data_IF_665715242326
#
_entry.id   IF_665715242326
#
_cell.length_a   1.000
_cell.length_b   1.000
_cell.length_c   1.000
_cell.angle_alpha   90.00
_cell.angle_beta   90.00
_cell.angle_gamma   90.00
#
_symmetry.space_group_name_H-M   'P 1'
#
loop_
_entity.id
_entity.type
_entity.pdbx_description
1 polymer ?
#
# COMPACT_ATOMS: atom_id res chain seq x y z
N UNK A 1 1.81 9.05 16.67
CA UNK A 1 1.06 9.75 17.41
C UNK A 1 -0.46 10.54 16.65
N UNK A 2 -1.37 9.24 17.02
CA UNK A 2 -3.10 10.16 16.47
C UNK A 2 -3.92 10.39 17.24
N UNK A 3 -4.46 11.23 16.40
CA UNK A 3 -5.64 11.99 17.87
C UNK A 3 -6.91 11.16 17.40
N UNK A 4 -7.86 11.39 18.52
CA UNK A 4 -8.93 10.75 19.23
C UNK A 4 -9.95 11.72 18.02
N UNK A 5 -10.66 11.43 17.27
CA UNK A 5 -11.67 12.05 17.40
C UNK A 5 -13.00 11.41 17.80
N UNK A 6 -13.40 12.38 18.17
CA UNK A 6 -14.71 12.39 19.49
C UNK A 6 -16.02 11.36 18.45
N UNK A 7 -16.75 10.47 18.93
CA UNK A 7 -17.57 9.61 17.75
C UNK A 7 -18.80 10.48 17.75
N UNK A 8 -18.53 11.77 17.31
CA UNK A 8 -20.03 12.74 16.70
C UNK A 8 -19.57 13.16 15.51
N UNK A 9 -18.65 13.10 14.62
CA UNK A 9 -18.22 13.63 13.31
C UNK A 9 -18.18 11.98 12.18
N UNK A 10 -19.28 11.98 11.59
CA UNK A 10 -19.24 11.19 10.32
C UNK A 10 -17.61 11.19 9.90
N UNK A 11 -16.75 9.88 10.41
CA UNK A 11 -15.58 10.03 10.06
C UNK A 11 -14.87 9.51 8.39
N UNK A 12 -15.08 10.35 7.42
CA UNK A 12 -14.71 9.88 6.12
C UNK A 12 -13.11 10.22 5.69
N UNK A 13 -12.77 8.81 4.86
CA UNK A 13 -11.32 8.90 4.47
C UNK A 13 -11.11 8.67 3.19
N UNK A 14 -10.25 9.46 2.51
CA UNK A 14 -9.90 9.48 1.28
C UNK A 14 -8.88 8.97 0.79
N UNK A 15 -9.33 7.77 0.46
CA UNK A 15 -8.07 7.18 -0.39
C UNK A 15 -7.30 7.59 -2.05
N UNK A 16 -6.27 8.23 -2.17
CA UNK A 16 -5.80 9.03 -3.21
C UNK A 16 -4.02 8.26 -3.85
N UNK A 17 -4.52 8.14 -5.42
CA UNK A 17 -3.03 7.37 -6.01
C UNK A 17 -3.72 8.09 -7.41
N UNK A 18 -2.36 8.39 -7.74
CA UNK A 18 -2.23 8.80 -9.43
C UNK A 18 -0.72 8.26 -9.79
N UNK A 19 -1.30 8.20 -11.43
CA UNK A 19 0.32 7.93 -12.21
C UNK A 19 0.45 9.03 -13.31
N UNK A 20 0.67 8.83 -13.82
CA UNK A 20 1.17 9.98 -15.10
C UNK A 20 -0.43 10.20 -16.19
N UNK A 21 -1.15 9.30 -16.47
CA UNK A 21 -2.27 9.06 -16.93
C UNK A 21 -3.69 9.54 -16.45
N UNK A 22 -3.98 9.03 -15.07
CA UNK A 22 -4.87 9.28 -14.26
C UNK A 22 -4.88 9.99 -12.68
N UNK A 23 -5.60 10.37 -12.45
CA UNK A 23 -5.99 10.18 -10.41
C UNK A 23 -7.10 9.59 -10.57
N UNK A 24 -6.75 8.86 -9.21
CA UNK A 24 -7.78 7.83 -8.56
C UNK A 24 -7.45 8.20 -6.96
N UNK A 25 -9.08 8.13 -6.51
CA UNK A 25 -9.92 8.19 -5.50
C UNK A 25 -10.85 7.13 -5.04
N UNK A 26 -10.85 7.23 -3.81
CA UNK A 26 -11.63 6.01 -2.86
C UNK A 26 -12.09 6.83 -2.07
N UNK A 27 -13.48 7.18 -1.17
CA UNK A 27 -13.50 7.38 -0.34
C UNK A 27 -14.85 6.75 0.43
N UNK A 28 -13.92 6.26 1.72
CA UNK A 28 -14.79 5.61 2.64
C UNK A 28 -15.29 6.30 4.06
N UNK A 29 -16.49 6.03 4.86
CA UNK A 29 -16.89 5.85 5.68
C UNK A 29 -17.44 5.06 6.68
N UNK A 30 -16.84 5.75 8.07
CA UNK A 30 -17.85 4.56 9.16
C UNK A 30 -19.05 4.40 9.32
N UNK A 31 -19.64 3.54 8.86
CA UNK A 31 -21.02 2.70 8.90
C UNK A 31 -21.70 3.02 10.37
N UNK A 32 -22.77 2.38 10.64
CA UNK A 32 -23.45 2.46 11.83
C UNK A 32 -22.91 1.15 13.03
N UNK A 33 -22.28 -0.04 12.01
CA UNK A 33 -21.87 -1.23 12.71
C UNK A 33 -20.04 -1.17 12.50
N UNK A 34 -19.79 0.21 13.07
CA UNK A 34 -18.49 -0.03 12.61
C UNK A 34 -17.59 -0.62 11.69
N UNK A 35 -18.44 -0.94 10.66
CA UNK A 35 -17.75 -1.38 9.18
C UNK A 35 -17.60 -0.15 7.94
N UNK A 36 -16.72 -0.27 7.62
CA UNK A 36 -16.20 0.89 6.39
C UNK A 36 -16.95 0.55 5.32
N UNK A 37 -17.61 1.41 5.08
CA UNK A 37 -18.67 1.50 3.91
C UNK A 37 -17.70 2.47 3.06
N UNK A 38 -17.87 1.61 1.69
CA UNK A 38 -17.35 2.39 0.17
C UNK A 38 -18.55 3.57 -0.08
N UNK A 39 -18.31 5.04 -0.13
CA UNK A 39 -19.03 5.68 -0.26
C UNK A 39 -19.50 6.10 -1.99
N UNK A 40 -17.86 6.11 -2.20
CA UNK A 40 -17.49 6.77 -3.37
C UNK A 40 -16.36 6.12 -4.43
N UNK A 41 -15.97 5.77 -5.56
CA UNK A 41 -14.96 5.81 -6.15
C UNK A 41 -14.81 6.53 -7.54
N UNK A 42 -13.50 7.49 -8.10
CA UNK A 42 -13.73 8.17 -8.67
C UNK A 42 -12.36 7.82 -9.76
N UNK A 43 -12.14 7.68 -10.99
CA UNK A 43 -11.19 7.36 -12.02
C UNK A 43 -10.94 9.27 -12.57
N UNK A 44 -10.14 9.98 -12.89
CA UNK A 44 -10.02 11.29 -13.72
C UNK A 44 -8.40 10.75 -14.74
N UNK A 45 -8.98 10.65 -15.87
CA UNK A 45 -7.69 10.49 -16.96
C UNK A 45 -7.52 12.23 -16.94
N UNK A 46 -6.34 12.03 -17.12
CA UNK A 46 -5.81 13.31 -17.90
C UNK A 46 -6.05 13.82 -19.23
N UNK A 47 -7.06 14.73 -19.13
CA UNK A 47 -7.36 14.93 -20.59
C UNK A 47 -5.71 15.32 -21.43
N UNK A 48 -5.42 16.19 -20.45
CA UNK A 48 -4.09 17.15 -21.02
C UNK A 48 -2.95 16.56 -20.65
N UNK A 49 -1.86 16.92 -21.47
CA UNK A 49 -0.02 16.59 -20.98
C UNK A 49 0.20 17.93 -20.01
N UNK A 50 -0.29 18.85 -20.26
CA UNK A 50 -0.11 20.49 -19.95
C UNK A 50 -0.74 20.17 -18.23
N UNK A 51 0.02 20.27 -17.38
CA UNK A 51 0.16 20.35 -15.55
C UNK A 51 -0.99 21.39 -15.48
N UNK A 52 -1.11 22.61 -15.92
CA UNK A 52 -1.92 23.77 -16.12
C UNK A 52 -3.32 23.64 -15.99
N UNK A 53 -3.94 23.04 -17.31
CA UNK A 53 -4.98 22.10 -17.20
C UNK A 53 -5.34 20.52 -16.35
N UNK A 54 -4.54 20.16 -16.10
CA UNK A 54 -4.76 18.94 -14.92
C UNK A 54 -5.03 19.72 -14.18
N UNK A 55 -4.46 20.72 -13.38
CA UNK A 55 -5.04 21.13 -11.74
C UNK A 55 -5.86 22.07 -12.10
N UNK A 56 -6.12 22.61 -13.44
CA UNK A 56 -7.67 23.18 -13.30
C UNK A 56 -8.85 22.61 -13.37
N UNK A 57 -8.77 21.14 -13.64
CA UNK A 57 -9.77 19.89 -14.01
C UNK A 57 -9.61 19.65 -12.48
N UNK A 58 -8.23 19.02 -11.76
CA UNK A 58 -8.36 18.74 -10.40
C UNK A 58 -9.11 19.62 -9.32
N UNK A 59 -8.87 21.00 -9.47
CA UNK A 59 -9.82 21.88 -8.83
C UNK A 59 -10.81 21.72 -8.49
N UNK A 60 -11.44 21.80 -9.81
CA UNK A 60 -13.66 21.27 -10.09
C UNK A 60 -13.61 20.38 -9.52
N UNK A 61 -12.95 19.49 -9.63
CA UNK A 61 -13.35 18.16 -9.54
C UNK A 61 -13.52 17.10 -8.21
N UNK A 62 -12.34 18.41 -7.53
CA UNK A 62 -12.02 17.72 -5.89
C UNK A 62 -12.05 18.89 -4.90
N UNK A 63 -13.02 20.25 -5.21
CA UNK A 63 -13.09 20.86 -4.58
C UNK A 63 -13.91 20.22 -2.74
N UNK A 64 -14.68 19.75 -3.20
CA UNK A 64 -15.19 19.00 -2.26
C UNK A 64 -15.08 18.15 -0.95
N UNK A 65 -13.51 17.61 -1.52
CA UNK A 65 -12.64 17.13 -0.67
C UNK A 65 -12.14 18.09 0.57
N UNK A 66 -12.49 19.51 0.57
CA UNK A 66 -11.86 20.43 1.42
C UNK A 66 -12.17 20.10 2.70
N UNK A 67 -11.11 19.84 3.76
CA UNK A 67 -11.67 19.32 5.06
C UNK A 67 -11.82 18.13 5.43
N UNK A 68 -11.67 16.58 4.53
CA UNK A 68 -11.49 15.53 4.37
C UNK A 68 -10.14 15.27 4.83
N UNK A 69 -10.20 13.95 5.12
CA UNK A 69 -8.86 13.32 5.59
C UNK A 69 -8.14 12.63 4.61
N UNK A 70 -7.17 12.99 3.72
CA UNK A 70 -7.02 12.30 2.64
C UNK A 70 -5.60 11.58 3.27
N UNK A 71 -5.46 10.50 2.60
CA UNK A 71 -4.80 9.42 2.61
C UNK A 71 -4.00 9.43 1.49
N UNK A 72 -2.51 8.93 1.18
CA UNK A 72 -1.63 9.25 -0.27
C UNK A 72 -1.05 7.96 0.17
N UNK A 73 -0.48 7.18 -0.83
CA UNK A 73 0.61 6.29 -0.72
C UNK A 73 1.81 6.68 -1.72
N UNK A 74 3.20 6.45 -0.70
CA UNK A 74 4.45 6.43 -1.72
C UNK A 74 4.49 4.60 -1.92
N UNK A 75 5.17 4.56 -3.02
CA UNK A 75 5.55 3.38 -3.69
C UNK A 75 6.72 2.64 -2.58
N UNK A 76 6.49 1.23 -2.40
CA UNK A 76 7.18 0.99 -1.26
C UNK A 76 9.12 0.75 -2.00
N UNK A 77 9.22 1.18 -3.34
CA UNK A 77 10.50 1.32 -3.91
C UNK A 77 10.94 2.78 -3.05
N UNK A 78 10.38 3.46 -2.96
CA UNK A 78 10.80 5.31 -3.00
C UNK A 78 11.15 4.94 -0.76
N UNK A 79 10.97 3.66 -0.22
CA UNK A 79 11.31 3.64 1.05
C UNK A 79 11.88 3.06 1.90
N UNK A 80 13.27 3.28 2.37
CA UNK A 80 14.11 2.60 2.94
C UNK A 80 13.57 1.82 4.34
N UNK A 81 13.79 0.88 4.26
CA UNK A 81 13.11 -0.01 5.97
C UNK A 81 14.22 -0.63 6.53
N UNK A 82 14.54 -0.40 8.11
CA UNK A 82 15.36 -1.28 8.75
C UNK A 82 14.68 -1.91 9.99
N UNK A 83 14.74 -3.11 10.25
CA UNK A 83 14.84 -3.81 11.40
C UNK A 83 16.01 -4.01 11.93
N UNK A 84 16.05 -4.06 13.46
CA UNK A 84 17.29 -4.23 14.55
C UNK A 84 16.66 -4.67 15.55
N UNK A 85 17.52 -5.84 16.17
CA UNK A 85 16.98 -6.94 17.31
C UNK A 85 17.30 -5.65 18.69
N UNK A 86 16.19 -5.79 19.50
CA UNK A 86 16.53 -5.14 20.46
C UNK A 86 16.34 -5.82 21.86
N UNK A 87 16.69 -5.13 22.91
CA UNK A 87 16.50 -5.58 24.34
C UNK A 87 15.11 -4.82 24.90
N UNK A 88 14.41 -5.63 25.89
CA UNK A 88 13.00 -4.58 25.94
C UNK A 88 13.61 -3.36 27.40
N UNK A 89 14.54 -3.02 27.50
CA UNK A 89 15.35 -2.17 28.55
C UNK A 89 15.87 -1.18 27.52
N UNK A 90 16.13 -1.19 25.95
CA UNK A 90 16.89 -0.10 25.18
C UNK A 90 16.45 1.15 25.06
N UNK A 91 17.27 2.27 25.43
CA UNK A 91 16.70 3.71 24.87
C UNK A 91 16.60 3.80 23.12
N UNK A 92 15.17 3.82 23.08
CA UNK A 92 14.56 4.08 21.59
C UNK A 92 15.86 5.18 20.77
N UNK A 93 15.69 6.64 21.88
CA UNK A 93 16.19 7.45 20.65
C UNK A 93 17.53 7.39 20.12
N UNK A 94 18.33 5.78 20.84
CA UNK A 94 19.19 5.97 20.56
C UNK A 94 19.67 4.74 19.53
N UNK A 95 18.41 3.46 19.24
CA UNK A 95 18.64 3.02 18.08
C UNK A 95 17.72 3.73 16.80
N UNK A 96 16.45 5.03 17.08
CA UNK A 96 16.73 5.27 15.85
C UNK A 96 17.55 6.19 15.10
N UNK A 97 18.32 6.78 16.10
CA UNK A 97 20.05 7.37 15.59
C UNK A 97 20.44 6.28 14.74
N UNK A 98 20.94 5.64 15.24
CA UNK A 98 21.99 4.83 14.74
C UNK A 98 21.10 4.22 13.00
N UNK A 99 20.12 3.84 13.74
CA UNK A 99 19.21 3.04 12.07
C UNK A 99 19.26 3.98 10.90
N UNK A 100 18.80 5.30 11.62
CA UNK A 100 18.80 6.67 10.60
C UNK A 100 20.16 6.90 9.69
N UNK A 101 20.70 7.13 10.88
CA UNK A 101 22.67 6.75 10.38
C UNK A 101 23.05 5.69 9.08
N UNK A 102 22.60 4.92 9.07
CA UNK A 102 22.75 3.86 8.41
C UNK A 102 22.42 3.93 7.34
N UNK A 103 20.80 4.39 6.95
CA UNK A 103 20.20 4.34 5.97
C UNK A 103 20.35 5.83 5.61
N UNK A 104 21.22 6.74 5.96
CA UNK A 104 21.21 7.92 5.52
C UNK A 104 22.88 7.36 4.84
N UNK A 105 23.50 7.08 5.32
CA UNK A 105 24.98 6.63 4.49
C UNK A 105 24.96 5.33 3.18
N UNK A 106 23.58 4.88 3.70
CA UNK A 106 23.34 3.92 2.31
C UNK A 106 22.88 4.76 1.29
N UNK A 107 22.22 5.65 1.33
CA UNK A 107 21.48 6.60 0.52
C UNK A 107 22.05 7.86 0.12
N UNK A 108 23.74 8.10 0.60
CA UNK A 108 24.20 9.45 0.60
C UNK A 108 23.54 10.93 0.67
N UNK A 109 23.21 10.56 1.95
CA UNK A 109 22.28 11.90 1.95
C UNK A 109 22.86 12.10 3.78
N UNK A 110 22.25 13.57 3.97
CA UNK A 110 22.17 13.60 5.24
C UNK A 110 21.11 13.09 6.34
N UNK A 111 21.23 12.82 7.35
CA UNK A 111 20.26 12.49 8.45
C UNK A 111 18.73 13.31 8.14
N UNK A 112 19.14 14.42 8.40
CA UNK A 112 18.00 15.39 7.98
C UNK A 112 17.24 15.24 6.49
N UNK A 113 17.18 14.81 5.81
CA UNK A 113 16.85 14.91 4.20
C UNK A 113 15.36 13.72 4.57
N UNK A 114 15.38 12.70 5.64
CA UNK A 114 14.17 12.13 5.73
C UNK A 114 13.00 12.35 6.76
N UNK A 115 12.02 11.76 6.04
CA UNK A 115 11.08 11.50 7.22
C UNK A 115 11.15 10.19 7.81
N UNK A 116 10.72 10.02 8.81
CA UNK A 116 10.76 8.49 9.50
C UNK A 116 9.61 8.75 10.23
N UNK A 117 9.41 6.96 10.77
CA UNK A 117 8.21 6.21 11.09
C UNK A 117 8.83 5.30 12.06
N UNK A 118 8.46 4.65 13.24
CA UNK A 118 9.25 3.86 14.21
C UNK A 118 7.87 2.73 14.56
N UNK A 119 8.54 1.68 14.86
CA UNK A 119 7.49 1.10 15.40
C UNK A 119 8.59 0.02 16.26
N UNK A 120 7.41 -0.88 17.27
CA UNK A 120 8.21 -1.84 17.85
C UNK A 120 7.42 -3.45 18.12
N UNK A 121 7.90 -4.02 17.43
CA UNK A 121 7.37 -5.28 16.94
C UNK A 121 8.05 -6.61 18.40
N UNK A 122 7.36 -7.37 19.00
CA UNK A 122 7.54 -8.20 19.61
C UNK A 122 6.84 -9.52 19.47
N UNK A 123 7.88 -10.47 19.39
CA UNK A 123 7.73 -12.02 19.04
C UNK A 123 7.87 -12.79 20.23
N UNK A 124 7.61 -13.87 20.47
CA UNK A 124 7.48 -14.37 21.27
C UNK A 124 9.30 -14.83 21.76
N UNK A 125 10.05 -14.76 21.06
CA UNK A 125 11.41 -14.51 21.10
C UNK A 125 12.10 -13.58 21.43
N UNK A 126 11.75 -12.05 20.35
CA UNK A 126 12.99 -11.42 20.13
C UNK A 126 11.91 -10.14 19.89
N UNK A 127 12.24 -8.68 20.68
CA UNK A 127 11.95 -7.65 20.49
C UNK A 127 12.23 -6.80 19.32
N UNK A 128 11.83 -6.28 18.69
CA UNK A 128 12.50 -5.34 17.26
C UNK A 128 11.85 -4.21 17.10
N UNK A 129 13.10 -3.52 17.39
CA UNK A 129 13.00 -1.99 16.64
C UNK A 129 12.65 -1.46 15.18
N UNK A 130 12.24 -0.95 14.64
CA UNK A 130 11.96 -1.14 13.34
C UNK A 130 11.74 0.27 12.90
N UNK A 131 12.27 0.92 11.87
CA UNK A 131 12.47 2.33 11.51
C UNK A 131 12.36 1.83 9.99
N UNK A 132 11.20 2.93 9.07
CA UNK A 132 11.06 3.46 7.69
C UNK A 132 11.15 4.61 7.87
N UNK A 133 11.63 4.70 6.65
CA UNK A 133 12.11 5.92 6.17
C UNK A 133 11.71 6.69 4.82
N UNK A 134 11.40 7.78 4.38
CA UNK A 134 11.33 8.17 3.34
C UNK A 134 12.02 9.86 2.76
N UNK A 135 12.71 9.97 1.94
CA UNK A 135 13.10 11.24 1.45
C UNK A 135 11.95 12.30 1.51
N UNK A 136 12.15 13.65 2.17
CA UNK A 136 11.82 14.80 2.19
C UNK A 136 11.69 15.04 0.89
N UNK A 137 12.40 15.03 0.19
CA UNK A 137 12.02 15.98 -1.38
C UNK A 137 11.25 14.68 -2.00
N UNK A 138 11.21 13.59 -2.11
CA UNK A 138 10.38 13.08 -2.42
C UNK A 138 8.47 12.24 -1.91
N UNK A 139 8.81 13.07 -0.67
CA UNK A 139 7.42 13.33 0.12
C UNK A 139 6.84 14.29 -0.45
N UNK A 140 7.63 15.37 -0.39
CA UNK A 140 7.51 16.94 -0.67
C UNK A 140 6.73 17.17 -2.20
N UNK A 141 7.40 16.49 -3.19
CA UNK A 141 6.82 16.09 -4.47
C UNK A 141 5.10 15.85 -4.44
N UNK A 142 4.90 14.83 -3.90
CA UNK A 142 4.08 13.75 -3.91
C UNK A 142 2.55 14.80 -2.85
N UNK A 143 2.88 15.61 -2.18
CA UNK A 143 2.19 16.54 -1.24
C UNK A 143 1.84 17.97 -1.44
N UNK A 144 3.31 18.29 -2.47
CA UNK A 144 2.59 19.74 -3.37
C UNK A 144 1.72 19.66 -4.28
N UNK A 145 1.22 18.87 -5.08
CA UNK A 145 -0.30 18.82 -5.57
C UNK A 145 -1.54 19.35 -4.95
N UNK A 146 -1.37 18.46 -3.62
CA UNK A 146 -2.52 19.21 -2.89
C UNK A 146 -2.70 20.30 -2.11
N UNK A 147 -1.70 20.88 -2.05
CA UNK A 147 -1.75 21.96 -1.57
C UNK A 147 -1.77 22.75 -2.36
N UNK A 148 -1.39 22.55 -3.99
CA UNK A 148 -1.95 23.57 -4.66
C UNK A 148 -3.25 23.83 -4.75
N UNK A 149 -4.32 22.51 -4.54
CA UNK A 149 -5.64 22.19 -4.77
C UNK A 149 -6.05 22.74 -3.15
N UNK A 150 -5.52 23.02 -2.54
CA UNK A 150 -5.92 23.61 -1.21
C UNK A 150 -6.10 22.41 -0.05
N UNK A 151 -6.18 21.30 -0.53
CA UNK A 151 -5.91 19.94 0.09
C UNK A 151 -4.99 19.71 1.05
N UNK A 152 -5.37 19.17 2.17
CA UNK A 152 -4.52 18.68 3.24
C UNK A 152 -4.65 17.01 3.18
N UNK A 153 -3.24 16.87 3.49
CA UNK A 153 -2.95 15.31 3.49
C UNK A 153 -2.85 15.09 4.96
N UNK A 154 -3.35 13.95 5.51
CA UNK A 154 -3.80 13.72 6.96
C UNK A 154 -2.69 12.95 7.24
N UNK A 155 -2.25 11.48 6.24
CA UNK A 155 -1.19 10.72 6.53
C UNK A 155 -0.75 9.67 4.80
N UNK A 156 0.14 9.94 5.19
CA UNK A 156 0.86 8.60 4.24
C UNK A 156 1.32 7.38 4.08
N UNK A 157 0.71 6.19 4.09
CA UNK A 157 0.70 4.91 3.45
C UNK A 157 1.75 4.62 3.10
N UNK A 158 2.57 3.44 2.96
CA UNK A 158 3.17 2.62 1.83
C UNK A 158 2.05 1.53 0.94
N UNK A 159 1.99 1.98 -0.33
CA UNK A 159 1.08 1.21 -1.33
C UNK A 159 1.26 -0.38 -0.83
N UNK A 160 2.17 -1.05 -1.01
CA UNK A 160 1.94 -2.30 -0.66
C UNK A 160 1.32 -3.08 0.96
N UNK A 161 1.86 -2.22 1.63
CA UNK A 161 1.22 -2.21 3.54
C UNK A 161 -0.22 -1.75 3.15
N UNK A 162 -0.84 -0.84 2.39
CA UNK A 162 -2.04 -0.69 2.62
C UNK A 162 -3.12 -1.84 1.88
N UNK A 163 -2.69 -2.77 0.94
CA UNK A 163 -2.99 -3.92 0.01
C UNK A 163 -2.97 -4.81 1.46
N UNK A 164 -2.40 -5.14 2.16
CA UNK A 164 -1.78 -6.17 3.20
C UNK A 164 -2.79 -5.98 4.28
N UNK A 165 -3.19 -4.57 4.35
CA UNK A 165 -4.34 -4.00 5.71
C UNK A 165 -5.22 -4.26 5.25
N UNK A 166 -6.01 -4.10 3.86
CA UNK A 166 -7.05 -4.37 3.16
C UNK A 166 -7.41 -5.88 3.30
N UNK A 167 -6.30 -6.80 3.13
CA UNK A 167 -6.42 -8.13 3.11
C UNK A 167 -6.95 -8.82 4.54
N UNK A 168 -6.56 -8.05 5.58
CA UNK A 168 -6.83 -8.14 6.88
C UNK A 168 -8.40 -7.83 7.36
N UNK A 169 -8.51 -6.76 6.50
CA UNK A 169 -10.44 -6.33 6.98
C UNK A 169 -10.97 -7.06 6.04
N UNK A 170 -10.58 -7.77 4.80
CA UNK A 170 -11.93 -8.56 4.11
C UNK A 170 -11.62 -10.30 4.65
N UNK A 171 -10.51 -10.70 5.25
CA UNK A 171 -10.39 -11.85 5.75
C UNK A 171 -10.50 -12.09 7.47
N UNK A 172 -11.71 -11.69 7.92
CA UNK A 172 -11.25 -11.18 8.96
C UNK A 172 -11.45 -12.18 10.51
N UNK A 173 -11.37 -13.42 9.51
CA UNK A 173 -11.79 -14.63 10.33
C UNK A 173 -10.56 -15.37 10.37
N UNK A 174 -9.54 -14.96 9.61
CA UNK A 174 -8.07 -15.74 9.09
C UNK A 174 -7.36 -14.51 10.24
N UNK A 175 -6.29 -15.05 10.81
CA UNK A 175 -5.20 -14.55 11.40
C UNK A 175 -3.74 -14.49 10.80
N UNK A 176 -4.32 -13.50 10.06
CA UNK A 176 -2.84 -12.63 8.19
C UNK A 176 -1.81 -11.78 9.56
N UNK A 177 -0.66 -12.56 9.34
CA UNK A 177 0.18 -11.94 10.43
C UNK A 177 1.24 -12.04 8.77
N UNK A 178 1.22 -13.04 7.93
CA UNK A 178 2.42 -13.42 6.82
C UNK A 178 1.53 -13.70 5.63
N UNK A 179 2.13 -13.44 4.84
CA UNK A 179 1.85 -14.25 3.27
C UNK A 179 2.51 -13.38 1.95
N UNK A 180 2.49 -14.28 1.05
CA UNK A 180 2.79 -13.32 -0.54
C UNK A 180 1.89 -12.44 -1.29
N UNK A 181 1.79 -11.00 -1.07
CA UNK A 181 1.40 -10.21 -2.25
C UNK A 181 1.97 -10.40 -3.48
N UNK A 182 0.83 -10.40 -4.31
CA UNK A 182 0.52 -10.17 -5.74
C UNK A 182 0.18 -9.43 -6.43
N UNK A 183 0.72 -7.87 -6.81
CA UNK A 183 0.01 -6.73 -7.71
C UNK A 183 0.60 -6.63 -8.92
N UNK A 184 -0.14 -7.15 -9.52
CA UNK A 184 -0.41 -7.05 -11.51
C UNK A 184 -1.05 -5.43 -11.42
N UNK A 185 -0.02 -4.39 -11.57
CA UNK A 185 -0.76 -2.77 -12.27
C UNK A 185 -0.12 -3.19 -13.39
N UNK A 186 -0.64 -2.05 -14.09
CA UNK A 186 -0.58 -1.36 -15.99
C UNK A 186 0.56 -2.16 -16.51
N UNK A 187 1.56 -1.48 -15.88
CA UNK A 187 3.28 -1.54 -16.29
C UNK A 187 3.91 -2.82 -15.48
N UNK A 188 3.09 -3.61 -15.04
CA UNK A 188 4.20 -4.79 -13.78
C UNK A 188 3.73 -5.38 -13.00
N UNK A 189 4.38 -6.55 -12.42
CA UNK A 189 3.96 -7.28 -11.51
C UNK A 189 5.09 -7.35 -10.37
N UNK A 190 4.61 -7.11 -9.62
CA UNK A 190 4.98 -6.69 -8.21
C UNK A 190 5.16 -7.84 -7.35
N UNK A 191 5.65 -8.80 -6.53
CA UNK A 191 5.54 -9.62 -5.61
C UNK A 191 6.43 -9.04 -4.24
N UNK A 192 5.55 -9.12 -3.06
CA UNK A 192 6.14 -8.45 -2.09
C UNK A 192 5.85 -9.96 -0.67
N UNK A 193 6.56 -10.44 -0.44
CA UNK A 193 6.77 -11.36 1.10
C UNK A 193 6.41 -10.88 1.57
N UNK A 194 5.41 -11.01 2.81
CA UNK A 194 5.57 -10.40 4.37
C UNK A 194 5.50 -11.19 5.55
N UNK A 195 6.34 -10.82 5.96
CA UNK A 195 6.27 -11.42 7.31
C UNK A 195 6.32 -10.70 8.73
N UNK A 196 5.29 -11.15 9.57
CA UNK A 196 5.17 -10.19 10.77
C UNK A 196 4.59 -8.74 10.52
N UNK A 197 3.92 -8.65 9.08
CA UNK A 197 3.61 -7.47 8.88
C UNK A 197 4.84 -6.33 7.92
N UNK A 198 5.89 -7.23 7.46
CA UNK A 198 7.06 -6.48 6.79
C UNK A 198 7.59 -7.60 5.68
N UNK A 199 8.15 -6.38 5.01
CA UNK A 199 8.70 -7.26 3.76
C UNK A 199 9.81 -7.94 4.35
N UNK A 200 9.97 -9.09 4.12
CA UNK A 200 11.11 -9.51 4.57
C UNK A 200 12.09 -10.30 3.80
N UNK A 201 11.68 -10.18 2.37
CA UNK A 201 12.73 -10.14 0.88
C UNK A 201 12.39 -9.18 0.00
N UNK A 202 13.78 -8.79 -0.85
CA UNK A 202 13.38 -8.25 -2.25
C UNK A 202 12.40 -8.16 -2.21
N UNK A 203 11.77 -6.97 -2.88
CA UNK A 203 10.70 -7.15 -3.80
C UNK A 203 10.99 -7.64 -5.51
N UNK A 204 10.53 -8.48 -5.83
CA UNK A 204 10.75 -9.16 -7.40
C UNK A 204 9.50 -8.19 -7.96
N UNK A 205 10.05 -7.51 -9.01
CA UNK A 205 9.53 -6.67 -10.21
C UNK A 205 10.17 -6.97 -11.82
N UNK A 206 8.70 -7.41 -12.46
CA UNK A 206 8.96 -7.62 -13.85
C UNK A 206 7.72 -6.86 -14.24
N UNK A 207 8.24 -5.95 -15.34
CA UNK A 207 7.81 -5.16 -16.41
C UNK A 207 6.96 -6.11 -17.04
N UNK A 208 5.91 -5.87 -17.59
CA UNK A 208 4.71 -6.00 -18.70
C UNK A 208 4.79 -5.40 -19.89
N UNK A 209 5.23 -6.44 -21.02
CA UNK A 209 4.62 -5.46 -22.08
C UNK A 209 3.29 -5.78 -22.52
N UNK A 210 3.31 -4.71 -23.64
CA UNK A 210 1.27 -4.69 -24.03
C UNK A 210 1.27 -5.73 -24.80
N UNK A 211 2.25 -7.06 -24.83
CA UNK A 211 1.18 -8.84 -25.19
C UNK A 211 0.75 -9.07 -24.23
N UNK A 212 1.21 -9.16 -22.96
CA UNK A 212 1.13 -9.72 -21.72
C UNK A 212 -0.47 -8.86 -20.95
N UNK A 213 -0.57 -7.59 -21.53
CA UNK A 213 -1.66 -6.90 -21.10
C UNK A 213 -2.77 -7.27 -21.92
N UNK A 214 -2.84 -7.61 -23.08
CA UNK A 214 -4.17 -7.88 -24.04
C UNK A 214 -4.50 -9.25 -23.55
N UNK A 215 -3.31 -9.76 -23.16
CA UNK A 215 -3.75 -11.32 -22.65
C UNK A 215 -4.31 -11.14 -21.43
N UNK A 216 -4.53 -10.48 -20.46
CA UNK A 216 -4.36 -10.45 -18.88
C UNK A 216 -5.00 -11.89 -18.28
N UNK A 217 -5.79 -12.89 -19.51
CA UNK A 217 -6.89 -13.71 -19.39
C UNK A 217 -5.76 -15.29 -19.93
N UNK A 218 -4.45 -15.11 -20.38
CA UNK A 218 -3.87 -16.43 -21.21
C UNK A 218 -2.99 -16.82 -20.12
N UNK A 219 -2.59 -18.17 -20.12
CA UNK A 219 -1.59 -19.16 -19.70
C UNK A 219 -0.56 -18.69 -19.73
N UNK A 220 0.13 -17.42 -20.24
CA UNK A 220 1.21 -17.09 -20.39
C UNK A 220 1.66 -16.11 -18.78
N UNK A 221 0.87 -15.87 -18.57
CA UNK A 221 0.66 -14.78 -17.37
C UNK A 221 0.48 -15.13 -16.33
N UNK A 222 -0.05 -16.40 -16.23
CA UNK A 222 -0.13 -17.43 -15.18
C UNK A 222 0.86 -18.01 -14.99
N UNK A 223 1.53 -18.68 -15.58
CA UNK A 223 2.78 -18.93 -15.97
C UNK A 223 4.06 -18.91 -15.30
N UNK A 224 4.21 -17.48 -15.97
CA UNK A 224 4.68 -16.51 -15.32
C UNK A 224 4.97 -16.45 -13.93
N UNK A 225 3.68 -16.12 -13.52
CA UNK A 225 3.40 -15.56 -11.83
C UNK A 225 3.53 -17.43 -11.01
N UNK A 226 3.21 -18.58 -11.44
CA UNK A 226 4.15 -19.58 -11.14
C UNK A 226 5.15 -19.72 -11.23
N UNK A 227 6.20 -19.13 -12.23
CA UNK A 227 7.93 -19.53 -12.36
C UNK A 227 8.45 -18.61 -11.32
N UNK A 228 8.02 -17.65 -11.17
CA UNK A 228 8.07 -16.45 -9.76
C UNK A 228 8.03 -17.13 -8.55
N UNK A 229 6.83 -17.65 -8.45
CA UNK A 229 6.33 -17.97 -6.80
C UNK A 229 7.20 -19.51 -6.60
N UNK A 230 7.25 -20.68 -7.59
CA UNK A 230 8.07 -21.33 -7.69
C UNK A 230 9.72 -21.37 -7.07
N UNK A 231 10.72 -19.65 -8.15
CA UNK A 231 12.02 -19.70 -7.23
C UNK A 231 11.98 -18.65 -5.81
N UNK A 232 10.93 -18.26 -5.65
CA UNK A 232 10.69 -17.05 -4.12
C UNK A 232 10.50 -18.95 -3.34
N UNK A 233 9.61 -19.75 -3.73
CA UNK A 233 9.93 -20.54 -2.66
C UNK A 233 11.11 -21.76 -2.76
N UNK A 234 11.84 -21.58 -3.59
CA UNK A 234 13.01 -22.31 -3.74
C UNK A 234 14.41 -21.80 -2.94
N UNK A 235 14.51 -19.98 -3.17
CA UNK A 235 15.36 -19.32 -2.07
C UNK A 235 15.00 -19.35 -1.07
N UNK A 236 13.89 -19.45 -0.24
CA UNK A 236 13.17 -19.62 0.89
C UNK A 236 13.53 -20.74 1.67
N UNK A 237 13.60 -21.03 2.36
CA UNK A 237 13.18 -22.63 2.98
C UNK A 237 11.77 -22.16 3.49
N UNK A 238 10.98 -22.12 2.27
CA UNK A 238 9.47 -21.57 2.43
C UNK A 238 8.65 -22.38 3.17
N UNK A 239 8.72 -23.17 4.15
CA UNK A 239 8.02 -23.88 5.05
C UNK A 239 6.75 -22.86 6.03
N UNK A 240 6.87 -21.23 5.28
CA UNK A 240 6.33 -20.42 6.32
C UNK A 240 4.99 -19.52 5.41
N UNK A 241 5.10 -19.88 3.89
CA UNK A 241 4.34 -18.97 3.24
C UNK A 241 2.91 -19.77 3.33
N UNK A 242 1.82 -19.52 4.19
CA UNK A 242 0.48 -20.29 4.16
C UNK A 242 -0.87 -19.63 3.41
N UNK A 243 -0.08 -18.09 2.77
CA UNK A 243 -1.10 -17.37 1.92
C UNK A 243 -0.59 -16.31 1.00
N UNK A 244 -1.28 -16.71 -0.03
CA UNK A 244 -1.23 -15.72 -0.80
C UNK A 244 -2.05 -14.68 -1.90
N UNK A 245 -1.91 -13.39 -1.98
CA UNK A 245 -3.12 -12.55 -2.19
C UNK A 245 -2.38 -11.54 -3.24
N UNK A 246 -3.53 -11.83 -4.87
CA UNK A 246 -3.68 -11.55 -6.05
C UNK A 246 -3.97 -10.62 -6.22
N UNK A 247 -3.90 -9.02 -6.68
CA UNK A 247 -4.40 -8.18 -6.74
C UNK A 247 -3.93 -7.80 -8.41
N UNK A 248 -4.76 -7.20 -9.07
CA UNK A 248 -5.02 -7.35 -10.04
C UNK A 248 -4.84 -8.41 -11.07
N UNK A 249 -5.54 -9.74 -10.48
CA UNK A 249 -5.12 -11.10 -11.70
C UNK A 249 -6.72 -11.26 -11.45
N UNK A 250 -7.27 -11.64 -12.35
CA UNK A 250 -8.85 -12.29 -12.34
C UNK A 250 -8.70 -13.64 -12.42
N UNK A 251 -7.86 -14.33 -13.23
CA UNK A 251 -7.76 -15.64 -12.93
C UNK A 251 -7.28 -16.38 -11.98
N UNK A 252 -7.94 -17.75 -11.58
CA UNK A 252 -7.69 -18.72 -10.10
C UNK A 252 -6.43 -19.21 -10.54
N UNK A 253 -5.87 -18.93 -9.65
CA UNK A 253 -4.55 -19.77 -9.57
C UNK A 253 -4.92 -20.78 -8.20
N UNK A 254 -3.96 -22.09 -8.27
CA UNK A 254 -4.33 -22.68 -7.66
C UNK A 254 -3.23 -23.85 -7.48
N UNK A 255 -2.32 -23.26 -6.51
CA UNK A 255 -0.71 -23.57 -6.04
C UNK A 255 -1.29 -24.49 -4.67
N UNK A 256 -0.23 -25.79 -4.88
CA UNK A 256 -0.66 -26.72 -4.00
C UNK A 256 0.40 -25.84 -2.50
N UNK A 257 -0.51 -26.66 -1.54
CA UNK A 257 0.18 -26.13 0.31
C UNK A 257 -0.24 -24.70 0.46
N UNK A 258 -0.74 -23.99 -0.36
CA UNK A 258 -1.05 -22.41 0.08
C UNK A 258 -2.22 -21.93 0.03
N UNK A 259 -2.77 -21.17 0.78
CA UNK A 259 -4.15 -20.32 0.42
C UNK A 259 -3.97 -19.70 -0.88
N UNK A 260 -4.66 -19.51 -1.63
CA UNK A 260 -4.41 -18.35 -2.70
C UNK A 260 -5.96 -17.28 -2.56
N UNK A 261 -6.30 -15.94 -2.12
CA UNK A 261 -6.95 -15.71 -2.13
C UNK A 261 -6.76 -14.30 -3.64
N UNK A 262 -7.87 -14.40 -4.69
CA UNK A 262 -8.19 -13.19 -5.49
C UNK A 262 -8.73 -12.21 -5.21
N UNK A 263 -8.42 -11.20 -4.30
CA UNK A 263 -8.39 -10.21 -3.63
C UNK A 263 -9.10 -9.29 -4.31
N UNK A 264 -8.79 -9.32 -5.80
CA UNK A 264 -9.57 -8.39 -6.74
C UNK A 264 -11.07 -8.77 -7.06
N UNK A 265 -11.30 -9.90 -7.15
CA UNK A 265 -12.79 -10.73 -7.26
C UNK A 265 -13.42 -10.48 -5.69
N UNK A 266 -12.80 -10.57 -4.67
CA UNK A 266 -13.23 -10.11 -3.40
C UNK A 266 -14.09 -8.86 -3.31
N UNK A 267 -13.22 -8.07 -3.45
CA UNK A 267 -13.26 -6.53 -3.83
C UNK A 267 -14.66 -6.10 -4.52
N UNK A 268 -14.58 -6.52 -5.83
CA UNK A 268 -15.71 -6.49 -6.46
C UNK A 268 -17.04 -6.98 -6.28
N UNK A 269 -17.02 -8.02 -5.51
CA UNK A 269 -17.78 -8.98 -4.73
C UNK A 269 -18.48 -8.52 -3.89
N UNK A 270 -17.66 -7.58 -2.66
CA UNK A 270 -17.98 -7.26 -1.45
C UNK A 270 -18.50 -5.34 -1.67
N UNK A 271 -18.02 -4.64 -2.55
CA UNK A 271 -18.17 -3.13 -2.71
C UNK A 271 -18.83 -3.09 -4.05
N UNK A 272 -19.56 -3.86 -4.77
CA UNK A 272 -20.32 -4.03 -6.23
C UNK A 272 -20.05 -2.87 -6.95
N UNK A 273 -18.46 -2.95 -6.98
CA UNK A 273 -17.76 -2.07 -8.28
C UNK A 273 -18.52 -2.01 -9.45
N UNK A 274 -18.83 -0.87 -9.98
CA UNK A 274 -19.62 -0.96 -11.55
C UNK A 274 -18.29 0.00 -12.28
N UNK A 275 -17.82 0.90 -11.78
CA UNK A 275 -16.97 1.62 -12.40
C UNK A 275 -15.28 1.59 -12.24
N UNK A 276 -14.43 1.99 -12.96
CA UNK A 276 -13.47 1.84 -13.05
C UNK A 276 -12.36 1.86 -11.94
N UNK A 277 -11.80 1.13 -11.27
CA UNK A 277 -10.98 1.37 -9.45
C UNK A 277 -9.78 1.08 -9.25
N UNK A 278 -8.87 1.68 -9.03
CA UNK A 278 -7.74 1.74 -8.50
C UNK A 278 -7.43 0.85 -7.07
N UNK A 279 -6.63 0.00 -6.63
CA UNK A 279 -6.53 -0.73 -6.15
C UNK A 279 -5.80 -0.31 -4.97
N UNK A 280 -4.65 0.24 -4.79
CA UNK A 280 -3.83 1.42 -3.82
C UNK A 280 -5.06 2.68 -3.33
N UNK A 281 -5.76 3.12 -4.15
CA UNK A 281 -6.59 4.08 -3.86
C UNK A 281 -7.97 3.75 -2.62
N UNK A 282 -8.67 2.60 -3.44
CA UNK A 282 -9.53 1.47 -2.48
C UNK A 282 -9.31 1.39 -1.08
N UNK A 283 -7.84 0.56 -0.97
CA UNK A 283 -6.73 -0.23 -0.29
C UNK A 283 -6.33 0.95 0.93
N UNK A 284 -6.28 2.54 0.77
CA UNK A 284 -5.86 3.29 1.25
C UNK A 284 -7.36 4.16 1.86
N UNK A 285 -8.35 3.74 1.21
CA UNK A 285 -9.78 4.56 1.83
C UNK A 285 -9.58 3.18 3.00
N UNK A 286 -10.00 1.56 2.70
CA UNK A 286 -10.74 0.62 3.23
C UNK A 286 -9.74 -0.09 4.28
N UNK A 287 -8.66 0.13 4.24
CA UNK A 287 -7.43 -0.13 5.29
C UNK A 287 -7.23 0.07 6.82
N UNK A 288 -7.56 1.60 6.50
CA UNK A 288 -7.22 2.34 7.37
C UNK A 288 -7.76 1.62 9.13
N UNK A 289 -6.61 1.58 9.86
CA UNK A 289 -6.64 1.42 11.48
C UNK A 289 -7.27 2.97 12.23
N UNK A 290 -8.39 2.18 12.66
CA UNK A 290 -9.30 2.94 13.79
C UNK A 290 -8.15 2.62 15.06
N UNK A 291 -7.84 4.04 15.55
CA UNK A 291 -7.05 3.56 16.86
C UNK A 291 -8.39 3.93 17.30
#
# INVERSE_FOLDING_TARGET
>A
MLFLAGIRKKYRQVGINWDDQCFYLAESQLGRNAKLELINCLTLPYSSPLEVDRLAILKKSLHYLKGKKIILAVKYQDVVERRSKISRLTDFKMHEGQALSYIAKSCNLPMDSFYTDTSLCYTNENSYFDLVAVSKAQLYSRIALFSKLGLSVFAVNIDVYALFDLCKKLLVKQAIDSGLVIYMGEESCSFYLLDDHRICFEPVHRSMTSKDRREENSASVVDFIYEVIESIFMSIECNKIENIFLFGIKNKLIINRVNVYNMSGMIEEKFSLVQPYELISLSLALSYKKL
#
